data_IF_918483110210
#
_entry.id   IF_918483110210
#
_cell.length_a   1.000
_cell.length_b   1.000
_cell.length_c   1.000
_cell.angle_alpha   90.00
_cell.angle_beta   90.00
_cell.angle_gamma   90.00
#
_symmetry.space_group_name_H-M   'P 1'
#
loop_
_entity.id
_entity.type
_entity.pdbx_description
1 polymer ?
#
# COMPACT_ATOMS: atom_id res chain seq x y z
N UNK A 1 21.12 0.43 6.53
CA UNK A 1 20.18 -0.47 6.71
C UNK A 1 19.21 -0.54 7.87
N UNK A 2 18.29 -0.66 8.13
CA UNK A 2 17.10 -0.30 9.65
C UNK A 2 17.47 -1.31 10.60
N UNK A 3 17.65 -1.05 11.67
CA UNK A 3 17.81 -2.42 12.66
C UNK A 3 16.41 -2.98 12.81
N UNK A 4 15.19 -2.15 12.75
CA UNK A 4 14.17 -2.82 12.81
C UNK A 4 13.87 -4.02 11.79
N UNK A 5 14.42 -3.56 10.43
CA UNK A 5 14.16 -4.54 9.26
C UNK A 5 14.52 -5.71 9.29
N UNK A 6 16.07 -5.35 10.06
CA UNK A 6 16.88 -7.12 10.45
C UNK A 6 16.38 -7.90 11.47
N UNK A 7 15.36 -7.04 11.87
CA UNK A 7 14.89 -8.03 13.39
C UNK A 7 13.66 -9.00 12.96
N UNK A 8 12.75 -7.80 12.06
CA UNK A 8 11.13 -8.37 12.09
C UNK A 8 12.05 -9.74 10.82
N UNK A 9 12.74 -9.36 9.91
CA UNK A 9 13.19 -10.71 8.76
C UNK A 9 13.97 -11.89 10.02
N UNK A 10 14.36 -11.25 10.89
CA UNK A 10 14.99 -12.75 12.05
C UNK A 10 13.64 -13.26 12.57
N UNK A 11 13.16 -12.95 12.88
CA UNK A 11 11.99 -13.49 13.74
C UNK A 11 10.67 -14.54 12.73
N UNK A 12 10.88 -13.97 11.49
CA UNK A 12 10.09 -14.71 10.60
C UNK A 12 10.60 -15.60 10.23
N UNK A 13 12.50 -15.66 10.11
CA UNK A 13 12.98 -16.94 9.24
C UNK A 13 13.34 -17.90 10.79
N UNK A 14 13.16 -17.52 11.80
CA UNK A 14 13.01 -18.18 12.86
C UNK A 14 11.62 -18.95 13.41
N UNK A 15 10.94 -18.42 12.92
CA UNK A 15 9.36 -18.87 12.82
C UNK A 15 9.50 -19.90 12.04
N UNK A 16 10.01 -19.79 10.95
CA UNK A 16 9.84 -20.82 9.97
C UNK A 16 10.58 -21.97 10.10
N UNK A 17 11.94 -21.93 10.28
CA UNK A 17 12.86 -22.87 11.12
C UNK A 17 12.11 -23.34 12.15
N UNK A 18 11.80 -23.02 12.93
CA UNK A 18 10.93 -23.79 14.14
C UNK A 18 10.49 -24.95 14.21
N UNK A 19 9.52 -24.76 12.35
CA UNK A 19 8.55 -25.87 11.97
C UNK A 19 7.03 -25.59 12.79
N UNK A 20 6.86 -24.35 13.96
CA UNK A 20 5.43 -24.11 14.53
C UNK A 20 4.54 -23.80 13.01
N UNK A 21 2.96 -24.13 13.06
CA UNK A 21 1.83 -23.92 12.73
C UNK A 21 1.60 -22.52 12.80
N UNK A 22 0.77 -21.96 12.24
CA UNK A 22 -0.20 -20.65 12.50
C UNK A 22 -1.56 -20.69 11.52
N UNK A 23 -2.41 -20.49 12.47
CA UNK A 23 -3.63 -21.14 11.76
C UNK A 23 -4.72 -20.43 12.27
N UNK A 24 -5.48 -19.49 11.24
CA UNK A 24 -6.39 -18.81 12.04
C UNK A 24 -8.09 -18.97 11.17
N UNK A 25 -8.91 -18.47 12.01
CA UNK A 25 -10.02 -19.61 11.83
C UNK A 25 -10.39 -20.94 12.26
N UNK A 26 -11.47 -21.63 11.65
CA UNK A 26 -11.30 -23.18 11.76
C UNK A 26 -11.51 -23.80 10.41
N UNK A 27 -11.09 -25.30 10.34
CA UNK A 27 -11.29 -25.97 9.09
C UNK A 27 -12.70 -26.17 8.93
N UNK A 28 -13.54 -26.43 9.83
CA UNK A 28 -14.94 -26.68 9.62
C UNK A 28 -15.61 -25.66 8.88
N UNK A 29 -15.02 -24.37 9.10
CA UNK A 29 -15.65 -23.16 8.56
C UNK A 29 -15.56 -23.03 7.23
N UNK A 30 -14.65 -24.27 6.47
CA UNK A 30 -14.25 -23.77 5.04
C UNK A 30 -15.28 -24.74 4.14
N UNK A 31 -15.40 -23.90 3.13
CA UNK A 31 -16.75 -24.20 2.15
C UNK A 31 -16.39 -25.63 1.78
N UNK A 32 -14.95 -25.91 1.35
CA UNK A 32 -14.43 -27.44 0.56
C UNK A 32 -13.54 -27.89 2.01
N UNK A 33 -13.23 -29.18 1.50
CA UNK A 33 -12.11 -29.59 2.53
C UNK A 33 -11.17 -29.27 2.44
N UNK A 34 -9.89 -29.28 3.10
CA UNK A 34 -8.50 -28.51 3.46
C UNK A 34 -7.76 -28.55 2.68
N UNK A 35 -8.03 -29.66 2.05
CA UNK A 35 -7.08 -31.16 1.23
C UNK A 35 -7.55 -30.66 -0.17
N UNK A 36 -8.68 -30.70 -0.23
CA UNK A 36 -9.06 -29.89 -1.50
C UNK A 36 -8.55 -28.72 -1.75
N UNK A 37 -8.48 -27.23 -0.70
CA UNK A 37 -8.00 -26.59 -0.88
C UNK A 37 -6.52 -26.11 -1.31
N UNK A 38 -5.87 -27.26 -0.58
CA UNK A 38 -4.43 -26.91 -0.82
C UNK A 38 -3.30 -27.67 -2.11
N UNK A 39 -5.03 -28.48 -2.73
CA UNK A 39 -4.24 -28.89 -3.76
C UNK A 39 -5.28 -28.56 -5.12
N UNK A 40 -6.09 -26.98 -4.95
CA UNK A 40 -6.79 -26.38 -5.92
C UNK A 40 -5.32 -26.08 -6.87
N UNK A 41 -5.46 -26.28 -7.88
CA UNK A 41 -4.50 -25.62 -9.06
C UNK A 41 -5.30 -25.18 -10.33
N UNK A 42 -7.01 -24.86 -10.51
CA UNK A 42 -7.34 -23.97 -11.25
C UNK A 42 -7.94 -25.20 -12.64
N UNK A 43 -7.71 -26.23 -11.98
CA UNK A 43 -8.35 -27.32 -13.17
C UNK A 43 -10.13 -27.98 -12.83
N UNK A 44 -10.21 -27.49 -11.55
CA UNK A 44 -11.51 -27.94 -10.85
C UNK A 44 -12.47 -27.31 -11.32
N UNK A 45 -14.02 -27.96 -11.28
CA UNK A 45 -15.07 -27.05 -12.13
C UNK A 45 -15.62 -26.28 -10.61
N UNK A 46 -15.39 -26.19 -9.41
CA UNK A 46 -15.72 -24.97 -8.36
C UNK A 46 -14.58 -24.10 -8.53
N UNK A 47 -13.62 -24.00 -9.49
CA UNK A 47 -12.50 -22.42 -9.79
C UNK A 47 -13.36 -21.99 -11.19
N UNK A 48 -14.38 -20.84 -10.66
CA UNK A 48 -14.77 -19.77 -11.98
C UNK A 48 -13.79 -19.35 -12.07
N UNK A 49 -12.59 -18.93 -11.56
CA UNK A 49 -11.73 -17.85 -12.21
C UNK A 49 -10.04 -17.87 -11.68
N UNK A 50 -9.24 -18.02 -12.28
CA UNK A 50 -7.39 -17.69 -11.74
C UNK A 50 -7.09 -16.36 -12.41
N UNK A 51 -6.65 -15.94 -11.08
CA UNK A 51 -5.94 -14.62 -11.06
C UNK A 51 -4.29 -14.83 -11.55
N UNK A 52 -4.17 -14.96 -12.39
CA UNK A 52 -2.79 -14.47 -12.97
C UNK A 52 -1.82 -13.54 -12.88
N UNK A 53 -1.04 -13.33 -11.28
CA UNK A 53 -0.81 -12.49 -11.11
C UNK A 53 0.25 -12.12 -9.69
N UNK A 54 -0.53 -12.87 -9.19
CA UNK A 54 0.16 -13.16 -7.71
C UNK A 54 2.24 -13.60 -7.57
N UNK A 55 2.61 -12.56 -7.54
CA UNK A 55 4.67 -13.45 -7.32
C UNK A 55 4.42 -14.50 -6.03
N UNK A 56 3.53 -14.43 -4.81
CA UNK A 56 4.27 -15.27 -4.21
C UNK A 56 3.04 -15.91 -3.73
N UNK A 57 1.72 -16.12 -4.52
CA UNK A 57 0.42 -17.20 -4.75
C UNK A 57 -0.09 -17.25 -5.94
N UNK A 58 -0.69 -18.45 -6.14
CA UNK A 58 -2.08 -18.53 -7.07
C UNK A 58 -2.95 -17.62 -6.53
N UNK A 59 -3.55 -17.28 -6.82
CA UNK A 59 -5.33 -16.31 -6.35
C UNK A 59 -6.36 -16.98 -7.45
N UNK A 60 -7.40 -17.69 -6.50
CA UNK A 60 -8.63 -18.53 -7.47
C UNK A 60 -9.62 -18.05 -6.57
N UNK A 61 -10.87 -17.82 -7.67
CA UNK A 61 -11.98 -17.42 -7.17
C UNK A 61 -13.09 -19.13 -7.24
N UNK A 62 -13.57 -19.41 -6.50
CA UNK A 62 -13.76 -20.62 -5.84
C UNK A 62 -15.36 -20.58 -5.66
N UNK A 63 -16.37 -21.45 -6.21
CA UNK A 63 -17.36 -21.37 -5.89
C UNK A 63 -17.99 -22.44 -5.08
N UNK A 64 -18.26 -22.40 -3.61
CA UNK A 64 -19.57 -23.55 -3.13
C UNK A 64 -20.29 -22.93 -1.95
N UNK A 65 -20.93 -23.82 -2.18
CA UNK A 65 -21.75 -23.57 -0.65
C UNK A 65 -22.60 -22.14 -1.36
N UNK A 66 -23.08 -21.71 -2.47
CA UNK A 66 -23.19 -21.33 -3.11
C UNK A 66 -23.01 -19.46 -2.79
N UNK A 67 -21.70 -19.51 -2.82
CA UNK A 67 -21.06 -18.50 -2.54
C UNK A 67 -19.63 -18.50 -2.99
N UNK A 68 -19.25 -17.14 -3.50
CA UNK A 68 -17.51 -17.05 -4.29
C UNK A 68 -16.38 -17.18 -2.99
N UNK A 69 -15.52 -17.43 -2.99
CA UNK A 69 -14.23 -17.27 -1.84
C UNK A 69 -13.09 -17.20 -3.06
N UNK A 70 -12.50 -16.29 -2.10
CA UNK A 70 -10.98 -15.61 -2.92
C UNK A 70 -10.00 -16.68 -1.94
N UNK A 71 -9.78 -18.10 -2.75
CA UNK A 71 -8.53 -18.85 -2.54
C UNK A 71 -7.07 -18.57 -2.47
N UNK A 72 -6.32 -17.96 -1.57
CA UNK A 72 -4.43 -17.82 -1.86
C UNK A 72 -3.98 -18.87 -1.65
N UNK A 73 -3.61 -19.57 -2.48
CA UNK A 73 -2.82 -20.53 -2.60
C UNK A 73 -0.88 -20.10 -2.56
N UNK A 74 -0.16 -20.55 -1.34
CA UNK A 74 1.02 -20.47 -1.36
C UNK A 74 1.72 -20.86 -2.51
N UNK A 75 3.27 -20.66 -3.32
CA UNK A 75 3.42 -21.23 -4.22
C UNK A 75 4.67 -22.41 -3.88
N UNK A 76 4.54 -23.14 -4.42
CA UNK A 76 5.59 -24.18 -3.80
C UNK A 76 7.14 -23.16 -4.02
N UNK A 77 7.29 -22.55 -4.95
CA UNK A 77 8.61 -21.83 -4.64
C UNK A 77 8.03 -20.11 -5.35
N UNK A 78 8.38 -19.25 -4.26
CA UNK A 78 7.91 -17.60 -4.59
C UNK A 78 8.95 -17.48 -5.01
N UNK A 79 8.15 -16.38 -6.58
CA UNK A 79 9.17 -15.73 -7.09
C UNK A 79 9.78 -14.87 -6.54
N UNK A 80 9.56 -14.45 -5.82
CA UNK A 80 10.02 -13.03 -4.79
C UNK A 80 11.49 -13.91 -4.47
N UNK A 81 12.49 -13.52 -4.41
CA UNK A 81 13.91 -13.83 -3.96
C UNK A 81 14.29 -13.33 -2.62
N UNK A 82 13.70 -11.82 -2.27
CA UNK A 82 14.20 -11.19 -1.40
C UNK A 82 13.20 -11.66 -0.29
N UNK A 83 14.14 -11.62 1.09
CA UNK A 83 13.79 -12.35 2.37
C UNK A 83 12.65 -11.80 2.69
N UNK A 84 11.70 -10.77 2.37
CA UNK A 84 10.62 -10.15 2.68
C UNK A 84 9.50 -10.90 2.03
N UNK A 85 9.61 -10.59 0.49
CA UNK A 85 9.32 -11.59 -0.25
C UNK A 85 8.83 -13.19 -0.15
N UNK A 86 9.62 -13.65 0.34
CA UNK A 86 10.21 -14.97 0.84
C UNK A 86 9.36 -15.19 2.17
N UNK A 87 8.83 -14.67 3.13
CA UNK A 87 8.37 -14.52 3.72
C UNK A 87 6.84 -13.86 4.10
N UNK A 88 6.66 -13.18 3.09
CA UNK A 88 5.13 -12.09 2.55
C UNK A 88 3.85 -13.25 2.93
N UNK A 89 4.50 -14.51 2.62
CA UNK A 89 2.82 -15.41 3.07
C UNK A 89 2.48 -15.58 4.57
N UNK A 90 3.77 -15.56 5.10
CA UNK A 90 3.83 -15.61 6.70
C UNK A 90 3.26 -14.46 7.01
N UNK A 91 4.36 -13.58 6.68
CA UNK A 91 3.43 -12.09 7.35
C UNK A 91 2.22 -12.01 7.14
N UNK A 92 1.20 -12.43 5.62
CA UNK A 92 0.14 -12.31 5.73
C UNK A 92 -0.73 -12.84 6.73
N UNK A 93 -0.13 -14.18 6.79
CA UNK A 93 -1.54 -15.14 7.76
C UNK A 93 -0.94 -14.37 9.26
N UNK A 94 -0.09 -14.28 9.45
CA UNK A 94 0.11 -13.14 10.80
C UNK A 94 -0.90 -12.23 10.82
N UNK A 95 -0.97 -11.60 10.09
CA UNK A 95 -1.83 -9.89 9.75
C UNK A 95 -3.16 -10.76 9.83
N UNK A 96 -3.95 -11.55 9.28
CA UNK A 96 -4.73 -12.23 9.24
C UNK A 96 -5.39 -12.01 10.74
N UNK A 97 -4.48 -12.56 11.39
CA UNK A 97 -4.71 -13.08 12.59
C UNK A 97 -4.56 -12.03 13.35
N UNK A 98 -3.91 -10.74 13.14
CA UNK A 98 -3.95 -9.68 14.10
C UNK A 98 -5.53 -9.10 13.96
N UNK A 99 -5.68 -8.84 12.21
CA UNK A 99 -6.97 -7.94 11.70
C UNK A 99 -8.20 -8.72 12.54
N UNK A 100 -8.37 -10.32 12.57
CA UNK A 100 -9.60 -10.61 12.87
C UNK A 100 -9.36 -10.79 14.53
N UNK A 101 -8.43 -10.35 15.19
CA UNK A 101 -8.62 -10.06 16.46
C UNK A 101 -9.00 -8.82 17.29
N UNK A 102 -8.28 -7.80 15.93
CA UNK A 102 -8.70 -6.46 16.43
C UNK A 102 -10.53 -6.39 15.89
N UNK A 103 -10.86 -7.16 14.45
CA UNK A 103 -12.59 -6.74 14.22
C UNK A 103 -13.11 -7.68 15.28
N UNK A 104 -13.10 -8.29 16.02
CA UNK A 104 -13.61 -8.62 17.37
C UNK A 104 -14.39 -7.34 18.07
N UNK A 105 -13.47 -6.50 18.09
CA UNK A 105 -13.75 -5.35 18.93
C UNK A 105 -14.73 -4.37 18.26
N UNK A 106 -15.89 -4.32 19.30
CA UNK A 106 -17.07 -3.52 18.74
C UNK A 106 -16.85 -2.24 18.08
N UNK A 107 -15.92 -1.66 18.59
CA UNK A 107 -15.61 0.23 18.61
C UNK A 107 -14.41 0.22 16.99
N UNK A 108 -14.04 -1.19 16.95
CA UNK A 108 -13.35 -1.14 15.69
C UNK A 108 -13.87 -2.01 14.52
N UNK A 109 -14.70 -3.05 14.55
CA UNK A 109 -15.06 -3.40 13.70
C UNK A 109 -15.80 -3.20 12.60
N UNK A 110 -16.60 -1.98 12.35
CA UNK A 110 -16.71 -0.71 11.72
C UNK A 110 -15.98 -0.30 10.84
N UNK A 111 -15.22 0.32 12.17
CA UNK A 111 -13.63 1.23 11.26
C UNK A 111 -12.69 0.29 10.16
N UNK A 112 -12.77 -0.91 10.82
CA UNK A 112 -12.10 -2.07 10.20
C UNK A 112 -12.90 -2.46 8.79
N UNK A 113 -14.62 -2.19 8.86
CA UNK A 113 -15.02 -2.95 7.50
C UNK A 113 -14.27 -2.88 6.04
N UNK A 114 -14.02 -1.91 6.14
CA UNK A 114 -13.08 -1.78 4.20
C UNK A 114 -12.20 -2.65 4.66
N UNK A 115 -11.52 -3.95 5.56
CA UNK A 115 -10.67 -4.80 5.48
C UNK A 115 -10.95 -6.11 4.68
N UNK A 116 -10.75 -6.88 4.09
CA UNK A 116 -11.27 -8.38 4.06
C UNK A 116 -11.41 -9.37 5.02
N UNK A 117 -12.15 -10.18 5.23
CA UNK A 117 -12.59 -10.95 6.42
C UNK A 117 -11.70 -12.26 5.95
N UNK A 118 -11.55 -13.26 7.43
CA UNK A 118 -10.59 -14.48 7.08
C UNK A 118 -11.45 -15.19 7.48
N UNK A 119 -11.78 -16.25 6.27
CA UNK A 119 -12.43 -17.17 7.28
C UNK A 119 -11.80 -18.64 7.31
N UNK A 120 -10.59 -18.75 6.74
CA UNK A 120 -9.47 -19.26 7.06
C UNK A 120 -8.23 -19.25 6.83
N UNK A 121 -6.67 -19.32 7.15
CA UNK A 121 -5.45 -19.23 6.77
C UNK A 121 -4.88 -20.20 7.79
N UNK A 122 -3.92 -20.91 6.70
CA UNK A 122 -2.89 -22.09 7.66
C UNK A 122 -1.54 -21.51 6.74
N UNK A 123 -0.90 -21.66 7.27
CA UNK A 123 0.51 -20.94 6.91
C UNK A 123 1.42 -22.42 6.49
N UNK A 124 1.30 -23.41 6.96
CA UNK A 124 2.06 -24.46 6.65
C UNK A 124 1.60 -25.39 5.77
N UNK A 125 0.34 -25.45 5.75
CA UNK A 125 -0.57 -25.55 4.46
C UNK A 125 -0.45 -25.03 2.80
N UNK A 126 -0.40 -23.83 3.19
CA UNK A 126 -0.30 -23.11 2.24
C UNK A 126 -1.33 -21.89 1.98
N UNK A 127 -2.30 -21.93 2.47
CA UNK A 127 -3.89 -21.87 2.45
C UNK A 127 -4.39 -20.37 2.75
N UNK A 128 -4.58 -19.71 2.57
CA UNK A 128 -5.48 -18.29 3.06
C UNK A 128 -7.15 -18.10 2.34
N UNK A 129 -7.68 -18.23 2.46
CA UNK A 129 -9.06 -18.14 2.16
C UNK A 129 -9.74 -16.79 2.92
N UNK A 130 -10.58 -16.06 2.24
CA UNK A 130 -11.46 -15.02 2.64
C UNK A 130 -12.58 -15.11 1.41
N UNK A 131 -13.67 -14.27 1.88
CA UNK A 131 -15.23 -14.48 1.14
C UNK A 131 -14.37 -13.41 -0.46
N UNK A 132 -15.17 -13.73 -1.12
CA UNK A 132 -14.84 -13.21 -2.58
C UNK A 132 -15.53 -11.44 -2.49
N UNK A 133 -14.30 -10.70 -2.88
CA UNK A 133 -14.92 -9.05 -2.81
C UNK A 133 -15.52 -8.76 -4.26
N UNK A 134 -16.72 -8.61 -4.43
CA UNK A 134 -17.71 -7.92 -5.39
C UNK A 134 -17.60 -6.54 -5.65
N UNK A 135 -15.52 -6.49 -5.84
CA UNK A 135 -15.61 -4.83 -6.03
C UNK A 135 -15.25 -4.89 -7.73
N UNK A 136 -14.78 -3.59 -7.85
CA UNK A 136 -13.78 -3.24 -9.17
C UNK A 136 -12.86 -2.58 -8.67
N UNK A 137 -11.66 -2.50 -9.48
CA UNK A 137 -10.66 -1.45 -9.32
C UNK A 137 -11.03 0.09 -9.23
N UNK A 138 -10.44 0.41 -8.27
CA UNK A 138 -10.92 2.26 -8.06
C UNK A 138 -10.28 2.88 -8.90
N UNK A 139 -10.99 3.69 -10.07
CA UNK A 139 -10.65 4.86 -11.35
C UNK A 139 -10.84 6.16 -10.67
N UNK A 140 -11.57 6.19 -9.73
CA UNK A 140 -11.68 7.74 -9.22
C UNK A 140 -11.45 7.68 -7.99
N UNK A 141 -11.22 9.08 -6.79
CA UNK A 141 -10.99 9.58 -6.02
C UNK A 141 -11.66 10.35 -5.34
N UNK A 142 -12.79 10.13 -5.25
CA UNK A 142 -14.20 10.87 -4.78
C UNK A 142 -13.96 11.29 -3.23
N UNK A 143 -15.00 12.52 -2.38
CA UNK A 143 -14.76 12.43 -0.93
C UNK A 143 -14.82 11.28 -0.38
N UNK A 144 -16.34 10.81 -0.66
CA UNK A 144 -16.47 9.45 0.22
C UNK A 144 -15.10 8.25 0.20
N UNK A 145 -14.65 7.92 -1.13
CA UNK A 145 -13.90 6.79 -1.07
C UNK A 145 -12.55 7.40 -0.22
N UNK A 146 -12.17 8.48 -0.31
CA UNK A 146 -11.16 8.86 0.24
C UNK A 146 -10.89 8.90 2.16
N UNK A 147 -12.31 9.58 2.45
CA UNK A 147 -12.88 9.36 3.73
C UNK A 147 -12.83 7.50 4.31
N UNK A 148 -13.26 6.54 3.25
CA UNK A 148 -13.27 5.05 3.40
C UNK A 148 -12.16 5.09 3.59
N UNK A 149 -11.13 5.52 2.98
CA UNK A 149 -9.80 4.64 2.68
C UNK A 149 -8.93 5.20 4.11
N UNK A 150 -9.00 6.85 4.30
CA UNK A 150 -8.28 7.37 5.41
C UNK A 150 -8.84 6.66 6.58
N UNK A 151 -9.99 6.32 7.12
CA UNK A 151 -10.53 5.87 7.95
C UNK A 151 -10.05 4.44 8.10
N UNK A 152 -9.75 3.59 7.70
CA UNK A 152 -9.45 2.55 7.13
C UNK A 152 -7.93 2.24 7.73
N UNK A 153 -6.93 2.91 6.86
CA UNK A 153 -5.45 2.75 7.00
C UNK A 153 -5.27 3.62 8.25
N UNK A 154 -5.43 4.86 8.53
CA UNK A 154 -5.33 5.20 9.99
C UNK A 154 -5.49 4.82 11.00
N UNK A 155 -6.78 3.69 10.72
CA UNK A 155 -7.31 3.09 12.33
C UNK A 155 -6.34 1.64 12.28
N UNK A 156 -5.33 1.41 10.96
CA UNK A 156 -4.78 0.29 11.12
C UNK A 156 -3.50 0.78 11.88
N UNK A 157 -3.39 2.10 11.60
CA UNK A 157 -1.78 2.64 12.09
C UNK A 157 -2.13 3.25 13.38
N UNK A 158 -3.14 3.54 13.89
CA UNK A 158 -3.19 3.80 15.17
C UNK A 158 -3.62 2.48 15.90
N UNK A 159 -3.81 1.12 15.23
CA UNK A 159 -3.68 -0.05 16.15
C UNK A 159 -1.94 -0.78 15.87
N UNK A 160 -1.11 -0.22 15.69
CA UNK A 160 0.22 -0.54 15.24
C UNK A 160 0.61 -0.83 14.27
N UNK A 161 -0.56 -1.34 13.12
CA UNK A 161 -0.21 -1.54 12.13
C UNK A 161 -0.08 -1.09 10.35
N UNK A 162 0.69 -1.11 9.62
CA UNK A 162 1.38 0.37 8.83
C UNK A 162 1.13 -0.71 7.48
N UNK A 163 0.88 -0.22 6.61
CA UNK A 163 0.24 -1.07 5.21
C UNK A 163 1.65 -0.03 4.04
N UNK A 164 2.49 -1.09 3.39
CA UNK A 164 3.65 -0.54 2.79
C UNK A 164 3.18 -0.31 1.48
N UNK A 165 2.40 -1.43 0.82
CA UNK A 165 1.75 -1.80 -0.56
C UNK A 165 0.55 -1.74 -1.00
N UNK A 166 0.54 0.10 -0.36
CA UNK A 166 -1.17 0.46 -1.03
C UNK A 166 -1.10 0.32 -2.08
N UNK A 167 -0.97 -0.16 -3.22
CA UNK A 167 -1.16 -0.15 -4.63
C UNK A 167 -2.62 -0.28 -5.08
N UNK A 168 -2.66 -0.04 -6.71
CA UNK A 168 -3.79 0.22 -7.38
C UNK A 168 -4.68 -1.61 -7.30
N UNK A 169 -3.64 -2.25 -7.34
CA UNK A 169 -4.23 -4.31 -7.02
C UNK A 169 -4.18 -4.31 -5.83
N UNK A 170 -4.58 -3.98 -4.73
CA UNK A 170 -4.33 -4.53 -3.37
C UNK A 170 -5.88 -3.40 -3.23
N UNK A 171 -6.22 -2.78 -3.97
CA UNK A 171 -7.64 -1.86 -3.63
C UNK A 171 -8.61 -2.16 -4.68
N UNK A 172 -10.02 -2.61 -3.96
CA UNK A 172 -11.06 -2.68 -4.90
C UNK A 172 -12.44 -1.67 -4.20
N UNK A 173 -13.20 -1.25 -5.07
CA UNK A 173 -14.54 -0.33 -4.76
C UNK A 173 -15.53 -1.58 -4.78
N UNK A 174 -16.53 -1.60 -4.09
CA UNK A 174 -18.00 -2.78 -4.25
C UNK A 174 -19.09 -1.50 -3.66
N UNK A 175 -18.56 -0.19 -3.35
CA UNK A 175 -19.66 0.53 -2.80
C UNK A 175 -18.90 1.11 -1.02
N UNK A 176 -17.79 0.54 -1.24
CA UNK A 176 -16.97 0.63 0.17
C UNK A 176 -15.58 0.03 -0.55
N UNK A 177 -14.47 1.08 -0.04
CA UNK A 177 -13.40 0.76 -0.04
C UNK A 177 -12.36 -0.59 0.57
N UNK A 178 -12.08 -1.37 -0.40
CA UNK A 178 -11.94 -2.70 0.02
C UNK A 178 -10.21 -3.24 0.07
N UNK A 179 -9.43 -3.07 1.05
CA UNK A 179 -8.58 -3.32 1.05
C UNK A 179 -7.87 -5.05 1.55
N UNK A 180 -7.05 -5.88 0.85
CA UNK A 180 -7.12 -7.16 0.45
C UNK A 180 -5.28 -6.99 0.39
N UNK A 181 -4.68 -8.17 0.74
CA UNK A 181 -3.20 -8.67 -0.04
C UNK A 181 -2.16 -7.90 1.34
N UNK A 182 -1.98 -8.58 2.87
CA UNK A 182 -1.47 -7.98 3.56
C UNK A 182 -0.32 -8.48 3.66
N UNK A 183 0.59 -8.77 2.40
CA UNK A 183 1.91 -9.60 2.51
C UNK A 183 2.81 -8.43 3.28
N UNK A 184 3.01 -7.52 3.11
CA UNK A 184 3.74 -6.02 3.63
C UNK A 184 3.07 -5.50 4.47
N UNK A 185 1.92 -5.89 5.42
CA UNK A 185 1.61 -5.20 6.64
C UNK A 185 2.20 -5.50 7.54
N UNK A 186 2.72 -4.20 8.48
CA UNK A 186 3.92 -4.84 9.45
C UNK A 186 3.49 -3.69 10.78
N UNK A 187 3.64 -4.78 12.03
CA UNK A 187 3.67 -4.20 13.22
C UNK A 187 4.17 -2.78 13.81
N UNK A 188 4.20 -2.44 14.33
CA UNK A 188 5.10 -1.56 15.18
C UNK A 188 4.56 -1.11 16.36
N UNK A 189 4.97 -0.04 17.54
CA UNK A 189 4.57 0.33 18.34
C UNK A 189 3.77 2.04 18.18
N UNK A 190 2.61 2.24 18.13
CA UNK A 190 1.90 3.75 17.37
C UNK A 190 2.27 4.86 18.70
N UNK A 191 2.42 4.08 19.86
CA UNK A 191 2.84 5.20 20.79
C UNK A 191 4.01 5.57 20.90
N UNK A 192 5.58 4.97 20.30
CA UNK A 192 6.70 5.34 20.33
C UNK A 192 7.43 5.48 19.00
N UNK A 193 6.88 4.47 18.21
CA UNK A 193 7.60 4.91 16.68
C UNK A 193 6.23 5.25 16.00
N UNK A 194 6.71 5.77 14.66
CA UNK A 194 6.00 6.17 13.47
C UNK A 194 5.22 5.61 12.67
N UNK A 195 5.67 4.58 12.60
CA UNK A 195 5.98 3.33 11.22
C UNK A 195 6.85 2.51 11.69
N UNK A 196 6.36 1.38 10.82
CA UNK A 196 7.20 0.02 11.13
C UNK A 196 8.43 -0.17 11.19
N UNK A 197 9.44 0.97 10.04
CA UNK A 197 10.91 1.50 10.12
C UNK A 197 11.31 2.28 11.94
N UNK A 198 10.36 2.49 12.58
CA UNK A 198 10.47 3.12 13.74
C UNK A 198 10.98 4.79 13.75
N UNK A 199 11.38 5.40 14.49
CA UNK A 199 11.86 7.02 14.19
C UNK A 199 12.78 6.90 13.07
N UNK A 200 13.34 6.06 12.59
CA UNK A 200 14.83 6.24 11.80
C UNK A 200 14.50 6.52 10.79
N UNK A 201 13.35 6.05 9.95
CA UNK A 201 12.30 6.50 8.68
C UNK A 201 11.06 7.22 8.83
N UNK A 202 10.94 8.45 9.63
CA UNK A 202 9.47 9.35 9.69
C UNK A 202 9.15 9.86 8.55
N UNK A 203 9.76 9.53 6.88
CA UNK A 203 9.00 9.89 6.04
C UNK A 203 7.63 9.38 5.59
N UNK A 204 7.45 8.11 6.20
CA UNK A 204 5.97 7.21 5.45
C UNK A 204 5.18 7.43 6.66
N UNK A 205 3.79 7.88 6.21
CA UNK A 205 2.65 8.02 6.72
C UNK A 205 1.86 7.25 5.89
N UNK A 206 0.61 6.79 6.16
CA UNK A 206 -0.59 6.08 5.46
C UNK A 206 -1.10 7.20 4.47
N UNK A 207 -1.24 8.20 4.73
CA UNK A 207 -1.46 9.17 3.32
C UNK A 207 -0.10 9.49 2.34
N UNK A 208 0.61 9.53 2.80
CA UNK A 208 1.68 9.14 1.54
C UNK A 208 2.02 8.23 1.02
N UNK A 209 1.65 7.24 1.71
CA UNK A 209 1.87 5.77 1.26
C UNK A 209 0.13 5.47 0.24
N UNK A 210 -0.79 5.91 0.17
CA UNK A 210 -1.63 6.24 -0.24
C UNK A 210 -1.20 7.00 -1.85
N UNK A 211 -0.57 8.22 -1.84
CA UNK A 211 -0.06 8.56 -2.76
C UNK A 211 0.99 7.97 -3.95
N UNK A 212 1.58 7.91 -3.01
CA UNK A 212 3.52 7.30 -3.59
C UNK A 212 2.76 5.81 -4.40
N UNK A 213 2.21 5.23 -4.48
CA UNK A 213 1.46 3.96 -4.85
C UNK A 213 0.11 4.11 -5.71
N UNK A 214 -0.65 5.09 -5.73
CA UNK A 214 -2.04 5.23 -6.34
C UNK A 214 -1.82 6.78 -6.69
N UNK A 215 -2.46 7.48 -5.58
CA UNK A 215 -3.40 8.76 -5.98
C UNK A 215 -2.49 9.74 -6.95
N UNK A 216 -0.75 9.70 -6.93
CA UNK A 216 0.00 10.82 -7.77
C UNK A 216 -0.14 9.80 -8.97
N UNK A 217 -0.20 8.67 -9.62
CA UNK A 217 -0.54 8.15 -10.81
C UNK A 217 -2.09 8.34 -11.33
N UNK A 218 -2.69 8.38 -10.03
CA UNK A 218 -4.23 8.90 -11.14
C UNK A 218 -4.37 10.54 -11.32
N UNK A 219 -3.73 10.98 -10.48
CA UNK A 219 -3.63 12.68 -10.50
C UNK A 219 -3.06 12.95 -12.28
N UNK A 220 -2.14 12.06 -12.64
CA UNK A 220 -1.27 12.28 -14.00
C UNK A 220 -2.47 12.19 -15.12
N UNK A 221 -3.68 10.99 -15.14
CA UNK A 221 -4.91 11.58 -15.91
C UNK A 221 -5.47 12.95 -15.36
N UNK A 222 -5.71 13.24 -14.34
CA UNK A 222 -6.31 14.25 -13.85
C UNK A 222 -5.82 16.02 -14.57
N UNK A 223 -4.14 15.85 -14.80
CA UNK A 223 -3.59 17.10 -15.03
C UNK A 223 -3.81 16.84 -16.92
N UNK A 224 -3.81 15.87 -17.51
CA UNK A 224 -4.33 16.02 -18.81
C UNK A 224 -6.08 15.95 -18.91
N UNK A 225 -6.32 15.65 -18.20
CA UNK A 225 -8.10 16.03 -18.50
C UNK A 225 -8.17 17.22 -17.91
N UNK A 226 -7.77 18.12 -17.88
CA UNK A 226 -8.01 19.73 -17.46
C UNK A 226 -7.35 20.15 -16.83
N UNK A 227 -7.27 21.40 -16.80
CA UNK A 227 -6.50 22.97 -16.64
C UNK A 227 -7.15 22.32 -14.86
N UNK A 228 -6.60 22.53 -14.09
CA UNK A 228 -6.11 22.32 -12.25
C UNK A 228 -7.86 21.40 -11.57
N UNK A 229 -7.70 20.45 -12.60
CA UNK A 229 -8.60 19.54 -11.91
C UNK A 229 -7.58 18.36 -10.77
N UNK A 230 -6.17 18.21 -11.09
CA UNK A 230 -5.41 17.99 -10.23
C UNK A 230 -5.42 18.51 -9.16
N UNK A 231 -5.10 19.26 -9.09
CA UNK A 231 -4.84 20.09 -7.90
C UNK A 231 -5.96 20.55 -7.65
N UNK A 232 -7.44 20.49 -7.85
CA UNK A 232 -8.61 20.73 -7.00
C UNK A 232 -8.84 19.31 -6.31
N UNK A 233 -8.48 18.32 -7.08
CA UNK A 233 -8.78 17.08 -6.26
C UNK A 233 -7.47 16.50 -5.16
N UNK A 234 -6.38 17.25 -5.32
CA UNK A 234 -5.43 16.87 -4.53
C UNK A 234 -5.58 18.42 -3.26
N UNK A 235 -6.20 19.53 -3.03
CA UNK A 235 -7.02 19.80 -2.12
C UNK A 235 -8.41 18.89 -1.30
N UNK A 236 -8.48 18.25 -2.45
CA UNK A 236 -9.86 17.51 -1.23
C UNK A 236 -9.28 16.66 -0.59
N UNK A 237 -8.35 15.39 -1.13
CA UNK A 237 -7.41 14.71 -0.81
C UNK A 237 -7.00 15.20 0.66
N UNK A 238 -6.01 16.60 1.00
CA UNK A 238 -5.58 17.33 1.82
C UNK A 238 -6.20 17.72 2.88
N UNK A 239 -7.58 18.10 2.19
CA UNK A 239 -8.65 18.78 3.65
C UNK A 239 -9.22 17.43 4.40
N UNK A 240 -9.12 16.19 3.35
CA UNK A 240 -9.45 15.23 3.99
C UNK A 240 -8.95 14.63 5.12
N UNK A 241 -7.38 14.47 4.47
CA UNK A 241 -6.43 13.92 5.27
C UNK A 241 -6.22 14.56 6.61
N UNK A 242 -6.39 16.05 6.51
CA UNK A 242 -5.85 17.06 7.46
C UNK A 242 -6.94 16.54 8.89
N UNK A 243 -8.53 16.70 8.78
CA UNK A 243 -9.27 16.10 9.86
C UNK A 243 -9.33 15.06 10.60
N UNK A 244 -8.37 14.15 9.37
CA UNK A 244 -8.18 12.68 10.20
C UNK A 244 -7.04 12.71 10.80
N UNK A 245 -6.04 13.42 10.47
CA UNK A 245 -4.54 13.71 11.31
C UNK A 245 -5.24 14.31 12.44
N UNK A 246 -5.85 15.20 12.57
CA UNK A 246 -6.14 15.78 13.41
C UNK A 246 -6.72 15.24 14.55
N UNK A 247 -7.56 14.15 14.35
CA UNK A 247 -8.33 13.09 15.33
C UNK A 247 -7.30 12.15 15.90
N UNK A 248 -6.36 11.44 14.73
CA UNK A 248 -5.77 10.61 14.48
C UNK A 248 -4.51 11.17 16.41
N UNK A 249 -3.96 12.32 15.65
CA UNK A 249 -3.13 12.70 16.40
C UNK A 249 -3.58 13.06 18.15
N UNK A 250 -5.04 13.72 18.20
CA UNK A 250 -5.65 13.56 19.78
C UNK A 250 -5.67 12.48 20.22
N UNK A 251 -6.06 11.00 19.55
CA UNK A 251 -6.56 10.25 20.26
C UNK A 251 -5.21 9.61 20.70
N UNK A 252 -3.71 9.58 19.76
CA UNK A 252 -2.50 9.66 20.15
C UNK A 252 -1.93 10.04 21.69
N UNK A 253 -2.55 11.31 21.48
CA UNK A 253 -1.96 12.33 22.74
C UNK A 253 -2.96 11.35 23.88
N UNK A 254 -4.58 11.18 23.90
CA UNK A 254 -5.03 10.60 24.68
C UNK A 254 -4.49 9.39 25.34
N UNK A 255 -3.56 8.46 24.18
CA UNK A 255 -3.23 7.19 24.56
C UNK A 255 -1.83 7.28 25.10
N UNK A 256 -1.16 8.29 25.41
CA UNK A 256 -0.07 8.79 25.91
C UNK A 256 1.29 8.28 25.00
N UNK A 257 0.77 8.57 23.64
CA UNK A 257 1.89 9.02 22.31
C UNK A 257 2.85 9.68 22.71
N UNK A 258 4.37 9.29 22.90
CA UNK A 258 5.33 9.88 23.20
C UNK A 258 5.64 11.58 22.15
N UNK A 259 6.33 12.51 22.80
CA UNK A 259 6.71 13.68 22.03
C UNK A 259 7.00 13.29 20.50
N UNK A 260 7.99 12.75 20.58
CA UNK A 260 8.47 12.65 19.15
C UNK A 260 7.75 12.20 18.18
N UNK A 261 6.50 10.87 18.52
CA UNK A 261 5.34 10.60 18.07
C UNK A 261 4.27 11.84 17.24
N UNK A 262 3.85 12.66 18.89
CA UNK A 262 3.22 14.17 18.41
C UNK A 262 3.61 14.77 17.19
N UNK A 263 4.62 15.15 17.80
CA UNK A 263 5.58 16.21 17.03
C UNK A 263 5.70 16.00 15.45
N UNK A 264 6.07 14.59 15.27
CA UNK A 264 6.35 14.36 13.87
C UNK A 264 5.11 14.11 13.43
N UNK A 265 3.52 13.87 14.15
CA UNK A 265 2.21 14.33 13.28
C UNK A 265 1.62 15.82 13.16
N UNK A 266 2.42 16.61 14.35
CA UNK A 266 2.04 18.03 14.30
C UNK A 266 3.01 19.16 12.86
N UNK A 267 4.04 18.00 12.99
CA UNK A 267 4.90 18.38 11.39
C UNK A 267 3.95 18.40 10.47
N UNK A 268 3.17 17.35 10.18
CA UNK A 268 2.37 17.00 8.76
C UNK A 268 1.31 17.82 9.10
N UNK A 269 0.76 18.08 10.13
CA UNK A 269 -0.76 18.40 9.92
C UNK A 269 -0.47 20.16 9.79
N UNK A 270 0.58 20.67 10.26
CA UNK A 270 1.29 22.30 10.39
C UNK A 270 1.14 22.14 8.98
N UNK A 271 1.95 21.49 8.33
CA UNK A 271 2.59 21.54 6.85
C UNK A 271 1.34 21.54 5.86
N UNK A 272 -0.10 20.51 5.79
CA UNK A 272 -1.18 21.09 5.38
C UNK A 272 -1.86 21.66 5.37
N UNK A 273 -2.25 22.35 6.74
CA UNK A 273 -2.87 23.69 7.10
C UNK A 273 -1.93 25.13 6.30
N UNK A 274 -1.00 25.31 6.05
CA UNK A 274 -0.41 25.92 5.61
C UNK A 274 -0.51 26.18 4.31
N UNK A 275 -0.45 25.08 3.60
CA UNK A 275 -0.90 24.69 2.47
C UNK A 275 -1.77 24.81 2.03
N UNK A 276 -3.09 24.49 2.71
CA UNK A 276 -4.36 24.66 2.44
C UNK A 276 -4.61 26.04 2.77
N UNK A 277 -4.63 26.89 3.21
CA UNK A 277 -4.58 28.85 3.51
C UNK A 277 -3.60 29.55 2.64
N UNK A 278 -2.32 28.71 2.22
CA UNK A 278 -1.58 29.61 1.00
C UNK A 278 -1.71 29.18 -0.38
N UNK A 279 -0.45 28.62 -0.06
CA UNK A 279 0.29 27.78 -1.86
C UNK A 279 -0.07 26.26 -1.55
N UNK A 280 -1.52 25.72 -1.78
CA UNK A 280 -1.44 24.47 -2.47
C UNK A 280 -0.52 23.73 -3.32
N UNK A 281 -0.06 24.57 -4.31
CA UNK A 281 0.54 24.14 -5.66
C UNK A 281 1.95 23.85 -5.08
N UNK A 282 2.72 24.90 -4.45
CA UNK A 282 3.61 24.64 -4.10
C UNK A 282 4.03 23.21 -3.11
N UNK A 283 3.10 22.95 -2.11
CA UNK A 283 3.03 21.31 -1.73
C UNK A 283 2.64 20.12 -2.44
N UNK A 284 1.86 20.40 -3.51
CA UNK A 284 1.58 19.71 -4.60
C UNK A 284 2.84 19.28 -5.36
N UNK A 285 3.40 20.55 -5.87
CA UNK A 285 4.93 20.13 -6.64
C UNK A 285 5.36 19.43 -6.06
N UNK A 286 5.72 19.76 -4.54
CA UNK A 286 6.78 18.79 -3.73
C UNK A 286 6.53 17.71 -3.77
N UNK A 287 5.28 17.19 -3.35
CA UNK A 287 4.89 15.78 -3.08
C UNK A 287 4.57 14.98 -4.52
N UNK A 288 3.90 15.29 -5.17
CA UNK A 288 3.98 15.07 -6.95
C UNK A 288 5.73 14.74 -7.02
N UNK A 289 6.25 15.32 -6.88
CA UNK A 289 8.19 15.54 -6.96
C UNK A 289 8.62 14.16 -6.28
N UNK A 290 8.10 13.73 -4.86
CA UNK A 290 8.75 12.63 -4.11
C UNK A 290 8.15 11.71 -4.47
N UNK A 291 6.39 11.90 -4.78
CA UNK A 291 5.96 10.56 -4.91
C UNK A 291 6.51 9.67 -6.64
N UNK A 292 6.70 10.91 -7.33
CA UNK A 292 7.10 10.18 -8.12
C UNK A 292 8.10 9.58 -8.80
N UNK A 293 9.57 10.23 -7.73
CA UNK A 293 10.95 9.80 -7.61
C UNK A 293 10.66 8.62 -6.81
N UNK A 294 9.86 7.84 -5.60
CA UNK A 294 10.03 6.82 -4.95
C UNK A 294 9.37 6.05 -5.74
N UNK A 295 8.32 6.23 -6.69
CA UNK A 295 8.19 4.87 -7.19
C UNK A 295 8.83 4.34 -8.37
N UNK A 296 9.15 5.71 -8.94
CA UNK A 296 10.51 5.24 -10.05
C UNK A 296 11.56 4.82 -9.17
N UNK A 297 12.08 4.82 -8.18
CA UNK A 297 12.92 3.91 -7.75
C UNK A 297 12.92 2.60 -7.26
N UNK A 298 11.25 2.13 -6.93
CA UNK A 298 11.26 1.20 -6.72
C UNK A 298 10.70 0.63 -7.72
N UNK A 299 10.69 0.87 -8.79
CA UNK A 299 10.17 0.34 -10.14
C UNK A 299 11.87 -0.57 -10.59
N UNK A 300 12.80 0.37 -10.93
CA UNK A 300 13.76 0.42 -11.22
C UNK A 300 14.51 -0.60 -10.69
N UNK A 301 14.77 -0.05 -8.90
CA UNK A 301 15.21 -1.47 -8.15
C UNK A 301 14.89 -2.97 -8.54
N UNK A 302 13.05 -2.86 -8.64
CA UNK A 302 12.48 -3.88 -8.90
C UNK A 302 12.93 -4.66 -10.48
N UNK A 303 14.14 -4.02 -11.64
CA UNK A 303 13.59 -3.73 -12.67
C UNK A 303 11.90 -4.46 -13.66
N UNK A 304 11.20 -3.75 -13.20
CA UNK A 304 9.67 -4.32 -13.40
C UNK A 304 9.49 -2.65 -13.61
N UNK A 305 9.43 -2.37 -15.08
CA UNK A 305 8.88 -1.12 -14.94
C UNK A 305 7.35 -1.00 -16.12
N UNK A 306 6.63 -0.54 -15.51
CA UNK A 306 5.27 -0.23 -16.63
C UNK A 306 6.15 0.84 -17.45
N UNK A 307 4.41 1.19 -18.42
CA UNK A 307 3.77 2.33 -19.05
C UNK A 307 3.75 3.38 -18.25
N UNK A 308 3.24 3.54 -16.91
CA UNK A 308 3.38 4.36 -15.95
C UNK A 308 4.48 4.97 -15.12
N UNK A 309 4.82 4.04 -15.30
CA UNK A 309 7.04 4.43 -14.31
C UNK A 309 7.43 5.87 -16.08
N UNK A 310 7.13 4.99 -17.38
CA UNK A 310 7.33 6.57 -18.23
C UNK A 310 6.57 7.65 -18.22
N UNK A 311 5.20 6.98 -17.56
CA UNK A 311 4.60 8.81 -17.82
C UNK A 311 4.94 9.73 -16.31
N UNK A 312 5.35 8.79 -15.51
CA UNK A 312 5.82 9.41 -14.34
C UNK A 312 7.22 10.21 -14.72
N UNK A 313 8.43 9.57 -15.13
CA UNK A 313 9.36 10.02 -15.84
C UNK A 313 9.21 11.21 -17.03
N UNK A 314 8.12 11.12 -18.02
CA UNK A 314 7.80 12.28 -18.52
C UNK A 314 7.84 13.28 -17.58
N UNK A 315 6.81 13.30 -16.48
CA UNK A 315 5.94 14.12 -15.71
C UNK A 315 7.50 14.79 -14.92
N UNK A 316 7.76 14.33 -14.71
CA UNK A 316 9.42 14.16 -13.79
C UNK A 316 10.78 15.34 -14.32
N UNK A 317 10.90 15.17 -15.90
CA UNK A 317 11.58 15.98 -16.79
C UNK A 317 11.05 17.14 -17.39
N UNK A 318 9.15 16.76 -17.49
CA UNK A 318 8.79 18.53 -17.60
C UNK A 318 9.04 19.30 -17.00
N UNK A 319 8.58 19.06 -15.24
CA UNK A 319 8.91 19.93 -14.00
C UNK A 319 10.35 20.09 -13.65
N UNK A 320 11.32 19.14 -14.32
CA UNK A 320 12.65 20.06 -13.96
C UNK A 320 12.99 20.76 -14.99
N UNK A 321 12.57 20.45 -16.08
CA UNK A 321 13.00 21.53 -17.33
C UNK A 321 11.99 22.70 -17.15
N UNK A 322 11.04 23.15 -16.73
CA UNK A 322 9.55 24.29 -16.54
C UNK A 322 9.84 24.34 -15.83
N UNK A 323 10.20 24.19 -14.57
CA UNK A 323 9.73 24.68 -13.14
C UNK A 323 10.86 24.15 -11.95
N UNK A 324 12.19 24.45 -12.61
CA UNK A 324 13.12 23.68 -11.57
C UNK A 324 13.11 24.91 -10.24
N UNK A 325 13.26 26.23 -10.29
CA UNK A 325 12.73 27.16 -9.44
C UNK A 325 11.83 26.71 -8.29
N UNK A 326 11.21 26.39 -8.90
CA UNK A 326 9.49 26.37 -8.29
C UNK A 326 10.01 25.08 -7.32
N UNK A 327 10.48 23.76 -7.68
CA UNK A 327 11.15 22.82 -6.88
C UNK A 327 12.48 23.33 -6.14
N UNK A 328 12.80 23.97 -6.23
CA UNK A 328 13.78 24.59 -4.86
C UNK A 328 13.02 25.48 -3.98
N UNK A 329 12.40 26.04 -4.40
CA UNK A 329 11.77 27.19 -4.02
C UNK A 329 11.04 26.22 -2.52
N UNK A 330 9.87 25.27 -3.20
CA UNK A 330 9.49 24.36 -2.44
C UNK A 330 10.02 23.55 -1.48
N UNK A 331 11.51 23.19 -1.39
CA UNK A 331 12.23 22.58 -0.98
C UNK A 331 11.90 20.52 -1.52
N UNK A 332 11.63 20.47 -2.62
CA UNK A 332 11.58 19.28 -3.45
C UNK A 332 12.63 18.71 -3.70
N UNK A 333 13.50 19.44 -4.27
CA UNK A 333 15.11 18.73 -3.88
C UNK A 333 15.79 18.45 -3.33
N UNK A 334 15.66 18.87 -1.96
CA UNK A 334 15.74 18.83 -0.54
C UNK A 334 16.90 17.49 -0.47
N UNK A 335 16.06 16.55 -0.84
CA UNK A 335 17.22 14.99 -0.50
C UNK A 335 17.78 14.61 -2.06
N UNK A 336 17.85 15.14 -3.11
CA UNK A 336 18.33 15.11 -4.54
C UNK A 336 19.85 15.15 -4.35
N UNK A 337 20.26 14.36 -4.95
CA UNK A 337 21.94 14.58 -5.22
C UNK A 337 22.39 15.37 -6.43
N UNK A 338 21.64 15.87 -6.98
CA UNK A 338 22.02 16.75 -8.48
C UNK A 338 22.29 17.91 -7.98
N UNK A 339 23.76 18.19 -8.80
CA UNK A 339 24.34 19.81 -8.13
C UNK A 339 23.56 20.96 -8.88
N UNK A 340 22.67 20.26 -10.06
CA UNK A 340 21.98 21.28 -10.79
C UNK A 340 20.60 21.00 -11.62
N UNK A 341 19.94 21.76 -12.52
CA UNK A 341 18.86 21.26 -13.33
C UNK A 341 19.40 20.44 -14.33
N UNK A 342 20.76 20.63 -14.81
CA UNK A 342 21.23 19.97 -15.70
C UNK A 342 21.08 18.25 -15.93
N UNK A 343 21.93 18.24 -14.70
CA UNK A 343 22.37 17.09 -14.11
C UNK A 343 21.70 16.51 -13.85
N UNK A 344 20.30 16.97 -13.04
CA UNK A 344 18.81 16.73 -12.65
C UNK A 344 18.10 16.41 -13.92
N UNK A 345 18.21 16.55 -14.87
CA UNK A 345 17.65 15.97 -16.25
C UNK A 345 18.35 14.82 -16.50
N UNK A 346 20.11 15.33 -16.75
CA UNK A 346 21.25 13.98 -17.08
C UNK A 346 20.57 12.89 -16.17
N UNK A 347 19.98 12.76 -15.22
CA UNK A 347 19.58 11.60 -14.07
C UNK A 347 18.46 10.98 -14.75
N UNK A 348 17.41 11.71 -14.30
CA UNK A 348 16.22 11.45 -15.66
C UNK A 348 16.46 10.97 -16.61
N UNK A 349 16.90 11.21 -17.67
CA UNK A 349 17.34 10.34 -19.19
C UNK A 349 17.75 9.06 -18.82
N UNK A 350 18.94 9.13 -18.02
CA UNK A 350 19.67 7.53 -17.81
C UNK A 350 18.68 6.84 -16.83
N UNK A 351 17.74 7.33 -16.08
CA UNK A 351 16.96 6.43 -15.61
C UNK A 351 15.74 6.20 -16.77
N UNK A 352 15.42 7.43 -17.62
CA UNK A 352 14.40 6.48 -18.57
C UNK A 352 15.07 5.49 -19.43
N UNK A 353 16.34 5.52 -20.04
CA UNK A 353 16.92 4.49 -20.59
C UNK A 353 16.83 3.24 -19.99
N UNK A 354 16.83 3.57 -18.78
CA UNK A 354 17.08 1.99 -17.86
C UNK A 354 15.40 1.45 -17.89
N UNK A 355 14.38 2.20 -17.44
CA UNK A 355 13.27 2.12 -17.61
C UNK A 355 12.62 1.44 -18.72
N UNK A 356 12.92 1.74 -20.30
CA UNK A 356 13.09 1.52 -21.19
C UNK A 356 13.23 -0.25 -21.73
N UNK A 357 14.28 0.02 -20.77
CA UNK A 357 15.12 -1.61 -20.87
C UNK A 357 14.25 -2.87 -20.30
N UNK A 358 13.72 -2.02 -18.98
CA UNK A 358 12.73 -3.16 -17.95
C UNK A 358 11.83 -2.86 -18.10
N UNK A 359 11.05 -2.91 -19.40
CA UNK A 359 9.66 -2.51 -19.33
C UNK A 359 8.92 -3.85 -19.78
N UNK A 360 8.06 -4.30 -18.89
CA UNK A 360 6.91 -5.31 -18.33
C UNK A 360 5.66 -5.02 -19.54
N UNK A 361 5.40 -6.09 -20.22
CA UNK A 361 3.98 -5.98 -20.62
C UNK A 361 2.48 -5.63 -19.35
N UNK A 362 2.39 -4.34 -20.10
CA UNK A 362 0.55 -4.28 -18.83
C UNK A 362 -0.46 -5.20 -18.68
N UNK A 363 0.07 -5.96 -17.46
CA UNK A 363 -0.63 -7.13 -16.66
C UNK A 363 -2.02 -6.60 -17.27
N UNK A 364 -2.40 -7.27 -18.38
CA UNK A 364 -3.80 -7.37 -18.38
C UNK A 364 -4.62 -7.32 -17.11
N UNK A 365 -5.49 -5.81 -16.97
CA UNK A 365 -6.73 -6.45 -15.92
C UNK A 365 -7.16 -7.89 -15.63
N UNK A 366 -6.63 -8.54 -14.89
CA UNK A 366 -6.85 -9.94 -14.22
C UNK A 366 -8.63 -9.86 -15.08
N UNK A 367 -9.36 -10.85 -16.49
CA UNK A 367 -10.21 -10.23 -17.14
C UNK A 367 -11.45 -10.36 -16.29
N UNK A 368 -11.95 -9.22 -16.03
CA UNK A 368 -13.16 -9.40 -14.93
C UNK A 368 -13.85 -10.99 -14.69
#
# INVERSE_FOLDING_TARGET
MNATLNTRQKAQLAFIASGAELEVGRPEDCPLPLSTLAMTDGSQAYVSRELSGGLTAHVYRVEARGQSWTLKRARERCLVQNADGQTSFLNEVQRRADLQALKVRHELAERLSGIVDTCYANFRRGVLLSPWIEGEQVTDWSETRLIDLFDTVITLASQGLFEWDLCPGNVLDDGRIRLFDFGYLYRFDPLREFNSDGLASPGFHPVERFETRQFFAWLLGQEQAGENRALAAFRLEKSIALDRYQRWHSELARQGASAAVLDRLSEVIRTWQTALSGSAEALYLREAWRSHRLDLADDLDGQTCTPLTLQRLAWLKDIAATRYADLVACGALAIERAEGRDDLLDQLDRAEAQAVGWQVPRARPAGL
#
